data_IF_443592736657
#
_entry.id   IF_443592736657
#
_cell.length_a   1.000
_cell.length_b   1.000
_cell.length_c   1.000
_cell.angle_alpha   90.00
_cell.angle_beta   90.00
_cell.angle_gamma   90.00
#
_symmetry.space_group_name_H-M   'P 1'
#
loop_
_entity.id
_entity.type
_entity.pdbx_description
1 polymer ?
#
# COMPACT_ATOMS: atom_id res chain seq x y z
N UNK A 1 -16.68 20.61 15.91
CA UNK A 1 -16.70 22.36 15.43
C UNK A 1 -15.70 22.11 14.31
N UNK A 2 -15.77 22.33 13.24
CA UNK A 2 -14.94 22.16 11.82
C UNK A 2 -14.25 23.43 12.09
N UNK A 3 -12.44 23.64 12.58
CA UNK A 3 -12.03 25.11 11.74
C UNK A 3 -12.27 25.52 10.87
N UNK A 4 -11.72 26.84 10.77
CA UNK A 4 -12.23 27.77 10.00
C UNK A 4 -11.64 27.41 8.67
N UNK A 5 -11.86 27.27 7.43
CA UNK A 5 -11.19 27.29 5.88
C UNK A 5 -10.73 28.58 5.78
N UNK A 6 -9.65 28.26 5.90
CA UNK A 6 -8.48 29.29 5.53
C UNK A 6 -8.28 28.95 3.44
N UNK A 7 -10.07 29.37 3.05
CA UNK A 7 -9.55 29.62 1.44
C UNK A 7 -8.57 31.00 1.87
N UNK A 8 -7.22 30.42 1.53
CA UNK A 8 -6.29 31.78 1.00
C UNK A 8 -7.01 31.83 -0.84
N UNK A 9 -6.76 33.22 -0.99
CA UNK A 9 -7.67 34.14 -2.22
C UNK A 9 -6.85 33.79 -3.49
N UNK A 10 -5.58 33.22 -3.52
CA UNK A 10 -5.04 33.25 -4.70
C UNK A 10 -4.13 31.63 -4.53
N UNK A 11 -4.76 30.45 -4.55
CA UNK A 11 -4.12 28.75 -4.51
C UNK A 11 -3.82 28.79 -5.91
N UNK A 12 -2.09 28.91 -6.30
CA UNK A 12 -1.53 28.55 -7.20
C UNK A 12 -1.49 27.38 -7.93
N UNK A 13 -2.06 27.64 -9.23
CA UNK A 13 -2.05 26.80 -10.02
C UNK A 13 -1.28 26.28 -10.63
N UNK A 14 -1.06 25.06 -11.35
CA UNK A 14 0.27 24.98 -11.89
C UNK A 14 0.14 25.23 -13.72
N UNK A 15 1.04 25.72 -14.26
CA UNK A 15 0.42 25.84 -15.67
C UNK A 15 0.88 24.39 -16.31
N UNK A 16 0.45 24.48 -17.92
CA UNK A 16 0.58 22.92 -18.41
C UNK A 16 1.54 22.84 -18.82
N UNK A 17 3.13 23.50 -18.93
CA UNK A 17 4.40 23.33 -18.76
C UNK A 17 4.66 22.26 -17.95
N UNK A 18 4.52 23.10 -16.44
CA UNK A 18 4.62 22.84 -15.41
C UNK A 18 4.48 21.08 -15.33
N UNK A 19 2.92 20.68 -15.92
CA UNK A 19 1.86 19.72 -15.94
C UNK A 19 2.72 18.52 -16.70
N UNK A 20 3.48 19.28 -17.94
CA UNK A 20 3.94 18.11 -18.57
C UNK A 20 5.69 17.54 -17.89
N UNK A 21 5.94 19.28 -17.43
CA UNK A 21 7.83 18.75 -16.82
C UNK A 21 7.16 17.47 -16.01
N UNK A 22 5.91 18.10 -15.30
CA UNK A 22 5.66 16.64 -14.19
C UNK A 22 5.42 15.38 -14.35
N UNK A 23 4.63 15.18 -15.46
CA UNK A 23 4.62 13.79 -16.25
C UNK A 23 5.66 13.50 -16.74
N UNK A 24 6.92 13.98 -17.42
CA UNK A 24 8.05 13.47 -17.86
C UNK A 24 8.88 13.10 -17.00
N UNK A 25 9.27 14.09 -15.45
CA UNK A 25 9.50 13.23 -14.78
C UNK A 25 9.07 12.09 -14.02
N UNK A 26 8.05 12.32 -13.65
CA UNK A 26 7.35 11.11 -13.18
C UNK A 26 7.75 9.91 -14.12
N UNK A 27 7.88 10.12 -15.30
CA UNK A 27 8.09 8.78 -16.78
C UNK A 27 9.63 8.60 -16.15
N UNK A 28 10.77 9.20 -16.33
CA UNK A 28 12.02 9.34 -16.25
C UNK A 28 12.21 8.66 -14.71
N UNK A 29 11.54 8.67 -13.46
CA UNK A 29 11.67 8.64 -12.32
C UNK A 29 11.02 6.48 -12.74
N UNK A 30 9.93 6.68 -13.15
CA UNK A 30 9.56 5.50 -13.26
C UNK A 30 10.55 4.33 -14.24
N UNK A 31 10.92 4.87 -15.32
CA UNK A 31 11.90 4.15 -16.06
C UNK A 31 12.77 3.74 -15.23
N UNK A 32 13.99 4.75 -14.47
CA UNK A 32 15.00 4.51 -13.83
C UNK A 32 14.31 3.58 -12.72
N UNK A 33 13.85 3.89 -11.80
CA UNK A 33 13.23 2.78 -11.11
C UNK A 33 12.95 1.54 -11.39
N UNK A 34 12.26 0.89 -12.71
CA UNK A 34 11.79 -0.52 -12.85
C UNK A 34 13.33 -1.14 -13.35
N UNK A 35 14.44 -0.16 -13.94
CA UNK A 35 15.18 -0.67 -14.38
C UNK A 35 16.13 -1.34 -13.02
N UNK A 36 16.36 -0.24 -11.94
CA UNK A 36 16.71 -0.47 -10.89
C UNK A 36 16.30 -1.48 -10.22
N UNK A 37 14.84 -1.66 -10.14
CA UNK A 37 14.31 -2.94 -9.42
C UNK A 37 14.78 -4.52 -10.42
N UNK A 38 14.79 -4.67 -11.60
CA UNK A 38 15.01 -5.51 -12.47
C UNK A 38 16.14 -6.32 -12.44
N UNK A 39 17.70 -4.87 -12.16
CA UNK A 39 18.84 -5.11 -11.79
C UNK A 39 19.48 -5.55 -10.52
N UNK A 40 18.16 -5.52 -9.72
CA UNK A 40 18.56 -5.67 -8.29
C UNK A 40 18.04 -6.73 -7.83
N UNK A 41 17.21 -7.31 -8.36
CA UNK A 41 16.12 -8.14 -7.49
C UNK A 41 16.41 -9.77 -8.75
N UNK A 42 16.33 -10.56 -8.27
CA UNK A 42 15.79 -11.31 -8.94
C UNK A 42 14.52 -12.29 -9.23
N UNK A 43 14.64 -13.21 -10.35
CA UNK A 43 13.12 -13.69 -10.57
C UNK A 43 13.16 -14.97 -9.53
N UNK A 44 11.96 -15.03 -9.00
CA UNK A 44 11.81 -16.35 -8.61
C UNK A 44 11.28 -17.53 -9.51
N UNK A 45 12.01 -18.53 -8.84
CA UNK A 45 12.37 -19.63 -9.82
C UNK A 45 11.14 -20.92 -9.89
N UNK A 46 10.37 -20.63 -9.03
CA UNK A 46 8.64 -21.25 -8.97
C UNK A 46 8.00 -20.04 -9.51
N UNK A 47 8.55 -19.03 -10.06
CA UNK A 47 7.54 -17.52 -10.29
C UNK A 47 8.41 -17.05 -11.44
N UNK A 48 9.04 -17.78 -12.31
CA UNK A 48 9.33 -16.99 -13.79
C UNK A 48 8.05 -16.44 -14.58
N UNK A 49 8.88 -15.06 -15.01
CA UNK A 49 8.06 -14.34 -16.01
C UNK A 49 7.19 -15.03 -16.65
N UNK A 50 7.69 -16.25 -17.42
CA UNK A 50 7.55 -17.36 -18.37
C UNK A 50 6.43 -18.08 -17.85
N UNK A 51 6.75 -18.85 -16.31
CA UNK A 51 5.41 -19.29 -15.88
C UNK A 51 3.71 -18.73 -15.50
N UNK A 52 4.54 -17.44 -15.18
CA UNK A 52 3.35 -16.28 -15.54
C UNK A 52 2.38 -16.17 -16.11
N UNK A 53 2.88 -16.31 -17.60
CA UNK A 53 2.65 -15.57 -18.88
C UNK A 53 1.96 -16.84 -19.16
N UNK A 54 2.06 -18.06 -19.19
CA UNK A 54 1.78 -19.33 -19.29
C UNK A 54 0.56 -20.06 -18.19
N UNK A 55 0.66 -19.26 -17.40
CA UNK A 55 -0.27 -19.76 -16.24
C UNK A 55 -0.01 -20.63 -15.16
N UNK A 56 1.56 -21.08 -15.37
CA UNK A 56 2.31 -22.03 -15.04
C UNK A 56 3.13 -21.86 -13.91
N UNK A 57 3.06 -20.95 -13.23
CA UNK A 57 3.78 -20.34 -11.61
C UNK A 57 2.45 -21.11 -10.68
N UNK A 58 3.53 -21.73 -9.39
CA UNK A 58 2.97 -22.17 -8.18
C UNK A 58 1.80 -20.74 -7.66
N UNK A 59 1.53 -21.57 -6.84
CA UNK A 59 0.42 -20.86 -5.62
C UNK A 59 0.95 -20.33 -4.91
N UNK A 60 0.36 -19.27 -3.76
CA UNK A 60 -0.32 -18.74 -4.37
C UNK A 60 -0.17 -17.54 -5.51
N UNK A 61 0.40 -17.44 -6.00
CA UNK A 61 0.88 -16.91 -6.60
C UNK A 61 0.51 -16.29 -8.20
N UNK A 62 -0.02 -17.49 -8.70
CA UNK A 62 -1.09 -17.74 -10.25
C UNK A 62 -2.43 -17.63 -9.56
N UNK A 63 -2.79 -17.68 -8.73
CA UNK A 63 -4.15 -16.33 -8.12
C UNK A 63 -4.22 -15.10 -8.55
N UNK A 64 -2.84 -14.33 -9.17
CA UNK A 64 -2.69 -13.36 -9.25
C UNK A 64 -2.61 -12.96 -10.52
N UNK A 65 -3.56 -13.13 -11.62
CA UNK A 65 -3.99 -13.71 -13.07
C UNK A 65 -4.01 -11.99 -13.37
N UNK A 66 -4.22 -10.95 -12.79
CA UNK A 66 -4.53 -9.57 -13.75
C UNK A 66 -3.19 -9.09 -14.81
N UNK A 67 -1.92 -9.13 -14.38
CA UNK A 67 -0.71 -8.76 -15.01
C UNK A 67 -0.74 -9.59 -15.66
N UNK A 68 -0.78 -11.44 -15.41
CA UNK A 68 -0.25 -11.67 -16.34
C UNK A 68 -0.92 -12.42 -17.42
N UNK A 69 -2.23 -12.08 -17.22
CA UNK A 69 -3.45 -12.10 -18.54
C UNK A 69 -2.92 -11.16 -19.64
N UNK A 70 -2.95 -9.71 -18.92
CA UNK A 70 -2.45 -8.60 -19.76
C UNK A 70 -1.21 -9.26 -20.48
N UNK A 71 0.08 -9.63 -19.86
CA UNK A 71 1.03 -9.59 -20.57
C UNK A 71 0.83 -10.87 -21.48
N UNK A 72 0.05 -11.81 -21.38
CA UNK A 72 -0.51 -13.18 -22.25
C UNK A 72 -1.30 -12.54 -23.54
N UNK A 73 -2.00 -11.75 -23.10
CA UNK A 73 -2.72 -10.96 -24.69
C UNK A 73 -2.11 -10.24 -25.49
N UNK A 74 -1.09 -9.28 -24.93
CA UNK A 74 0.31 -8.58 -25.62
C UNK A 74 1.31 -9.60 -26.42
N UNK A 75 1.61 -10.71 -25.54
CA UNK A 75 2.83 -11.62 -26.25
C UNK A 75 1.86 -11.89 -27.47
N UNK A 76 0.54 -12.78 -27.65
CA UNK A 76 -0.05 -12.95 -28.62
C UNK A 76 -0.19 -12.07 -29.98
N UNK A 77 -0.10 -10.67 -29.75
CA UNK A 77 -0.47 -9.93 -30.88
C UNK A 77 1.13 -9.50 -30.98
N UNK A 78 1.88 -9.26 -30.00
CA UNK A 78 3.29 -8.86 -30.46
C UNK A 78 4.60 -9.35 -29.67
N UNK A 79 5.29 -10.23 -29.80
CA UNK A 79 6.22 -11.12 -29.25
C UNK A 79 7.15 -10.32 -28.81
N UNK A 80 7.44 -9.51 -27.71
CA UNK A 80 8.24 -8.36 -27.74
C UNK A 80 9.07 -8.87 -26.31
N UNK A 81 8.84 -9.99 -25.52
CA UNK A 81 9.49 -10.52 -24.77
C UNK A 81 8.85 -10.74 -23.10
N UNK A 82 8.71 -11.39 -22.31
CA UNK A 82 8.32 -11.35 -21.15
C UNK A 82 8.30 -10.53 -19.79
N UNK A 83 9.77 -10.30 -19.89
CA UNK A 83 10.48 -9.38 -19.44
C UNK A 83 10.42 -7.87 -19.75
N UNK A 84 10.41 -7.47 -20.65
CA UNK A 84 10.60 -6.03 -21.36
C UNK A 84 8.80 -5.86 -21.04
N UNK A 85 7.92 -6.17 -21.59
CA UNK A 85 6.59 -6.43 -21.11
C UNK A 85 6.23 -5.90 -19.69
N UNK A 86 6.95 -6.62 -18.88
CA UNK A 86 6.74 -6.45 -17.63
C UNK A 86 7.13 -5.59 -16.54
N UNK A 87 8.28 -5.00 -17.47
CA UNK A 87 9.39 -3.61 -17.23
C UNK A 87 8.43 -2.47 -17.60
N UNK A 88 7.40 -2.58 -18.86
CA UNK A 88 6.70 -1.63 -19.18
C UNK A 88 5.78 -1.68 -18.24
N UNK A 89 5.44 -2.73 -17.82
CA UNK A 89 4.14 -2.35 -16.82
C UNK A 89 4.17 -1.96 -15.48
N UNK A 90 5.82 -2.16 -15.22
CA UNK A 90 5.87 -1.80 -13.67
C UNK A 90 6.06 0.07 -14.11
N UNK A 91 6.74 0.48 -15.15
CA UNK A 91 6.54 1.66 -15.24
C UNK A 91 5.53 2.73 -15.09
N UNK A 92 4.23 1.99 -15.85
CA UNK A 92 3.04 2.25 -15.72
C UNK A 92 2.44 2.41 -14.09
N UNK A 93 2.85 1.30 -13.71
CA UNK A 93 2.42 1.45 -12.20
C UNK A 93 3.10 2.42 -11.09
N UNK A 94 4.46 2.60 -11.72
CA UNK A 94 4.98 3.96 -10.66
C UNK A 94 4.39 4.79 -11.15
N UNK A 95 3.88 5.38 -12.21
CA UNK A 95 3.53 6.05 -12.95
C UNK A 95 1.73 6.71 -12.29
N UNK A 96 1.15 5.91 -12.13
CA UNK A 96 0.24 5.58 -11.60
C UNK A 96 -0.26 5.49 -10.55
N UNK A 97 0.54 5.29 -9.53
CA UNK A 97 1.06 5.38 -8.15
C UNK A 97 1.15 6.98 -7.51
N UNK A 98 2.21 7.32 -8.34
CA UNK A 98 2.31 8.78 -7.94
C UNK A 98 1.36 9.52 -8.19
N UNK A 99 0.52 9.73 -9.28
CA UNK A 99 -0.64 10.00 -10.07
C UNK A 99 -1.85 9.47 -8.59
N UNK A 100 -1.90 8.70 -8.42
CA UNK A 100 -2.95 8.66 -7.30
C UNK A 100 -2.52 8.77 -5.80
N UNK A 101 -1.49 9.00 -5.65
CA UNK A 101 -0.88 9.50 -4.75
C UNK A 101 -1.06 11.91 -4.80
N UNK A 102 -0.83 11.93 -5.81
CA UNK A 102 -1.42 13.07 -5.93
C UNK A 102 -2.43 13.29 -5.32
N UNK A 103 -3.30 12.32 -5.83
CA UNK A 103 -5.11 12.28 -6.12
C UNK A 103 -4.93 12.23 -4.34
N UNK A 104 -4.33 11.81 -3.81
CA UNK A 104 -4.53 11.45 -2.20
C UNK A 104 -4.15 12.60 -1.46
N UNK A 105 -3.29 13.20 -1.77
CA UNK A 105 -2.82 14.91 -1.20
C UNK A 105 -3.64 15.48 -1.51
N UNK A 106 -4.64 15.93 -2.63
CA UNK A 106 -5.82 16.67 -2.52
C UNK A 106 -6.92 16.57 -1.95
N UNK A 107 -7.23 15.10 -1.50
CA UNK A 107 -8.75 14.59 -0.97
C UNK A 107 -7.91 14.63 0.67
N UNK A 108 -7.26 14.57 1.15
CA UNK A 108 -6.80 14.71 2.49
C UNK A 108 -6.12 16.34 2.41
N UNK A 109 -6.41 17.01 1.46
CA UNK A 109 -5.72 18.58 1.93
C UNK A 109 -4.26 18.68 2.72
N UNK A 110 -3.40 17.81 2.27
CA UNK A 110 -2.54 17.89 2.26
C UNK A 110 -1.43 18.58 0.96
N UNK A 111 -0.50 19.74 1.53
CA UNK A 111 0.40 20.64 0.77
C UNK A 111 -0.76 22.01 0.37
N UNK A 112 -0.18 23.26 0.80
CA UNK A 112 -0.49 24.67 0.31
C UNK A 112 -0.94 24.57 -0.68
N UNK A 113 -0.19 24.26 -2.01
CA UNK A 113 -0.30 24.43 -3.51
C UNK A 113 -0.16 23.38 -4.24
N UNK A 114 -0.18 23.31 -5.78
CA UNK A 114 -0.70 22.45 -6.47
C UNK A 114 1.25 21.97 -6.93
N UNK A 115 1.94 22.74 -6.92
CA UNK A 115 3.59 22.11 -7.09
C UNK A 115 3.99 21.78 -5.87
N UNK A 116 4.07 21.61 -4.81
CA UNK A 116 4.26 21.15 -3.66
C UNK A 116 3.65 19.79 -2.83
N UNK A 117 2.46 19.76 -3.60
CA UNK A 117 1.54 18.33 -3.73
C UNK A 117 2.20 17.59 -4.99
N UNK A 118 2.44 18.21 -5.78
CA UNK A 118 3.36 17.57 -6.71
C UNK A 118 4.45 16.70 -6.34
N UNK A 119 5.01 17.19 -6.04
CA UNK A 119 6.86 17.20 -5.33
C UNK A 119 6.43 16.25 -3.71
N UNK A 120 5.47 16.24 -3.43
CA UNK A 120 4.69 15.79 -2.20
C UNK A 120 4.89 13.81 -2.96
N UNK A 121 3.93 14.15 -4.11
CA UNK A 121 3.83 12.71 -4.08
C UNK A 121 4.82 11.92 -4.95
N UNK A 122 5.98 12.13 -5.35
CA UNK A 122 6.97 11.75 -5.15
C UNK A 122 7.60 11.26 -4.17
N UNK A 123 7.36 11.55 -2.94
CA UNK A 123 7.86 11.24 -1.73
C UNK A 123 7.09 9.70 -1.48
N UNK A 124 5.82 9.10 -2.29
CA UNK A 124 5.57 7.91 -2.02
C UNK A 124 6.88 7.04 -2.59
N UNK A 125 7.32 7.10 -3.20
CA UNK A 125 8.74 6.29 -3.86
C UNK A 125 9.69 5.85 -2.72
N UNK A 126 10.26 7.36 -1.60
CA UNK A 126 11.47 6.81 -0.55
C UNK A 126 10.79 5.75 0.00
N UNK A 127 9.49 5.04 0.68
CA UNK A 127 9.17 3.89 1.54
C UNK A 127 8.87 2.52 0.46
N UNK A 128 8.43 2.97 -0.78
CA UNK A 128 8.55 1.85 -1.79
C UNK A 128 9.86 1.51 -1.94
N UNK A 129 10.61 2.15 -2.19
CA UNK A 129 11.96 1.44 -2.55
C UNK A 129 12.71 0.63 -1.43
N UNK A 130 12.51 1.32 -0.43
CA UNK A 130 12.83 0.46 1.02
C UNK A 130 12.19 -0.81 0.77
N UNK A 131 11.03 -0.98 0.51
CA UNK A 131 9.96 -2.71 0.68
C UNK A 131 10.30 -3.23 -0.38
N UNK A 132 11.01 -2.83 -1.95
CA UNK A 132 10.47 -3.19 -3.17
C UNK A 132 12.48 -3.86 -3.93
N UNK A 133 13.11 -2.85 -3.38
CA UNK A 133 14.78 -2.79 -3.80
C UNK A 133 15.54 -2.61 -2.99
N UNK A 134 15.60 -2.37 -1.59
CA UNK A 134 16.61 -2.44 -0.42
C UNK A 134 16.78 -3.65 0.27
N UNK A 135 18.26 -4.12 -0.09
CA UNK A 135 18.27 -5.42 0.19
C UNK A 135 18.19 -5.78 1.37
N UNK A 136 17.75 -6.92 2.18
CA UNK A 136 17.65 -7.46 3.69
C UNK A 136 19.13 -7.39 3.73
N UNK A 137 19.57 -7.28 5.00
CA UNK A 137 20.10 -6.99 5.67
C UNK A 137 21.01 -8.01 6.62
N UNK A 138 21.55 -9.11 6.09
CA UNK A 138 21.94 -10.80 6.80
C UNK A 138 22.94 -9.97 8.24
N UNK A 139 22.55 -9.89 8.99
CA UNK A 139 23.32 -9.88 10.51
C UNK A 139 23.99 -11.35 10.78
N UNK A 140 25.30 -11.58 10.47
CA UNK A 140 25.65 -12.72 11.10
C UNK A 140 26.20 -13.07 11.89
N UNK A 141 25.89 -11.53 13.08
CA UNK A 141 26.36 -12.10 14.52
C UNK A 141 25.07 -11.48 15.58
N UNK A 142 25.15 -12.50 15.72
CA UNK A 142 24.41 -12.54 17.20
C UNK A 142 25.43 -11.94 18.60
N UNK A 143 25.22 -10.67 19.07
CA UNK A 143 26.03 -10.56 20.60
C UNK A 143 26.31 -11.71 21.16
N UNK A 144 27.57 -12.51 20.33
CA UNK A 144 28.35 -13.08 21.18
C UNK A 144 29.49 -12.40 22.37
N UNK A 145 29.46 -12.60 23.19
CA UNK A 145 30.10 -11.93 24.26
C UNK A 145 31.26 -12.47 24.29
N UNK A 146 32.08 -12.89 22.69
CA UNK A 146 33.60 -13.20 22.66
C UNK A 146 33.81 -12.55 21.68
N UNK A 147 32.98 -11.54 20.84
CA UNK A 147 33.30 -10.60 20.20
C UNK A 147 33.61 -9.34 20.73
N UNK A 148 34.15 -8.46 20.36
CA UNK A 148 34.33 -6.87 20.50
C UNK A 148 33.05 -6.24 20.26
N UNK A 149 32.64 -5.45 21.60
CA UNK A 149 30.98 -5.08 21.69
C UNK A 149 30.48 -3.96 20.38
N UNK A 150 31.50 -3.56 19.32
CA UNK A 150 31.60 -3.31 18.19
C UNK A 150 31.19 -4.11 16.91
N UNK A 151 31.77 -5.34 17.16
CA UNK A 151 31.90 -6.41 15.87
C UNK A 151 30.29 -6.28 15.38
N UNK A 152 29.46 -5.72 14.33
CA UNK A 152 28.28 -5.63 13.86
C UNK A 152 27.96 -6.98 13.08
N UNK A 153 28.99 -7.56 13.06
CA UNK A 153 29.27 -8.94 12.09
C UNK A 153 29.34 -8.16 10.75
N UNK A 154 29.64 -8.99 9.65
CA UNK A 154 29.13 -8.85 8.33
C UNK A 154 28.03 -8.78 7.67
N UNK A 155 28.05 -7.65 7.15
CA UNK A 155 26.53 -7.70 5.99
C UNK A 155 26.48 -8.44 4.77
N UNK A 156 25.77 -9.21 4.85
CA UNK A 156 25.66 -9.25 3.22
C UNK A 156 24.53 -9.28 2.65
N UNK A 157 23.77 -8.72 1.21
CA UNK A 157 22.77 -8.36 0.80
C UNK A 157 22.23 -9.85 0.54
N UNK A 158 20.48 -10.21 0.86
CA UNK A 158 19.87 -11.19 0.81
C UNK A 158 19.03 -10.70 -0.60
N UNK A 159 19.29 -11.61 -1.68
CA UNK A 159 18.97 -11.20 -2.85
C UNK A 159 17.30 -11.04 -2.44
N UNK A 160 16.48 -10.31 -2.98
CA UNK A 160 15.37 -10.12 -3.05
C UNK A 160 14.51 -10.40 -4.29
N UNK A 161 13.33 -10.85 -4.21
CA UNK A 161 13.16 -11.50 -5.39
C UNK A 161 11.71 -10.59 -6.03
N UNK A 162 11.61 -10.63 -7.64
CA UNK A 162 10.99 -9.79 -8.02
C UNK A 162 9.62 -10.05 -8.02
N UNK A 163 8.30 -9.80 -8.44
CA UNK A 163 7.03 -9.90 -8.23
C UNK A 163 6.38 -8.69 -8.97
N UNK A 164 5.67 -8.85 -10.27
CA UNK A 164 4.74 -7.87 -11.19
C UNK A 164 3.71 -7.56 -10.11
N UNK A 165 2.88 -7.61 -9.31
CA UNK A 165 1.70 -7.83 -8.93
C UNK A 165 1.79 -6.45 -7.36
N UNK A 166 3.07 -6.25 -6.70
CA UNK A 166 3.28 -5.96 -5.46
C UNK A 166 3.02 -4.13 -5.98
N UNK A 167 3.62 -3.41 -6.60
CA UNK A 167 3.11 -2.03 -7.12
C UNK A 167 1.94 -1.76 -7.77
N UNK A 168 1.03 -2.42 -8.35
CA UNK A 168 -0.18 -2.72 -8.96
C UNK A 168 -0.92 -2.55 -7.64
N UNK A 169 -0.40 -3.36 -6.55
CA UNK A 169 -0.98 -3.78 -5.11
C UNK A 169 -1.81 -2.29 -4.77
N UNK A 170 -0.16 -1.82 -4.54
CA UNK A 170 0.34 -1.05 -3.27
C UNK A 170 -0.79 0.68 -4.28
N UNK A 171 -0.92 0.91 -5.67
CA UNK A 171 -1.50 1.62 -6.16
C UNK A 171 -3.27 1.07 -5.93
N UNK A 172 -3.67 0.12 -6.32
CA UNK A 172 -4.98 -0.31 -6.07
C UNK A 172 -5.34 -0.18 -4.51
N UNK A 173 -4.58 -0.31 -3.80
CA UNK A 173 -5.48 -0.09 -2.20
C UNK A 173 -5.30 1.27 -2.13
N UNK A 174 -4.36 2.16 -2.69
CA UNK A 174 -4.90 3.80 -2.26
C UNK A 174 -5.64 4.16 -2.91
N UNK A 175 -6.04 3.80 -4.14
CA UNK A 175 -6.92 3.69 -5.10
C UNK A 175 -8.34 3.51 -4.54
N UNK A 176 -8.58 2.49 -3.63
CA UNK A 176 -9.93 1.83 -2.84
C UNK A 176 -9.92 2.72 -2.05
N UNK A 177 -9.28 3.09 -0.97
CA UNK A 177 -9.20 4.36 0.16
C UNK A 177 -9.96 5.26 -0.36
N UNK A 178 -9.39 6.40 -1.56
CA UNK A 178 -9.76 7.45 -2.16
C UNK A 178 -11.28 7.47 -2.35
N UNK A 179 -11.95 6.24 -2.97
CA UNK A 179 -13.20 5.64 -3.35
C UNK A 179 -13.65 5.50 -2.13
N UNK A 180 -13.13 4.73 -1.13
CA UNK A 180 -14.06 5.17 -0.16
C UNK A 180 -14.30 6.35 0.44
N UNK A 181 -13.75 6.99 0.51
CA UNK A 181 -13.24 8.46 0.94
C UNK A 181 -14.24 9.64 0.38
N UNK A 182 -14.49 9.00 -0.77
CA UNK A 182 -15.58 9.74 -1.86
C UNK A 182 -16.33 9.27 -1.95
N UNK A 183 -17.32 7.69 -1.50
CA UNK A 183 -18.32 7.36 -1.16
C UNK A 183 -18.89 8.12 0.39
N UNK A 184 -17.77 8.19 1.16
CA UNK A 184 -18.02 8.82 2.54
C UNK A 184 -18.57 10.45 2.24
N UNK A 185 -18.47 11.07 0.95
CA UNK A 185 -18.60 12.13 1.37
C UNK A 185 -19.90 12.43 -0.05
N UNK A 186 -19.72 11.64 -1.39
CA UNK A 186 -21.17 11.52 -1.69
C UNK A 186 -21.80 10.44 -2.11
N UNK A 187 -22.67 10.10 -1.45
CA UNK A 187 -22.87 8.33 -1.98
C UNK A 187 -23.81 8.33 -2.94
N UNK A 188 -23.46 7.39 -3.93
CA UNK A 188 -24.32 7.44 -4.74
C UNK A 188 -23.56 6.11 -5.93
N UNK A 189 -24.98 5.47 -6.55
CA UNK A 189 -24.72 4.17 -7.25
C UNK A 189 -23.16 4.37 -8.19
N UNK A 190 -23.23 5.18 -8.64
CA UNK A 190 -22.31 5.78 -9.52
C UNK A 190 -20.34 5.42 -9.28
N UNK A 191 -20.72 6.47 -7.86
CA UNK A 191 -19.48 5.75 -6.83
C UNK A 191 -19.11 5.05 -6.92
N UNK A 192 -20.16 3.96 -6.27
CA UNK A 192 -20.19 2.41 -5.77
C UNK A 192 -19.88 1.74 -6.83
N UNK A 193 -20.49 1.83 -7.78
CA UNK A 193 -20.01 0.95 -9.46
C UNK A 193 -18.36 1.13 -9.57
N UNK A 194 -18.06 2.61 -9.47
CA UNK A 194 -16.47 2.79 -9.95
C UNK A 194 -15.79 2.03 -8.71
N UNK A 195 -15.72 2.05 -7.44
CA UNK A 195 -15.72 1.35 -6.60
C UNK A 195 -15.68 0.27 -6.53
N UNK A 196 -16.57 -0.38 -7.30
CA UNK A 196 -16.49 -2.12 -7.49
C UNK A 196 -15.65 -2.41 -8.21
N UNK A 197 -15.67 -1.66 -9.76
CA UNK A 197 -14.63 -1.97 -10.89
C UNK A 197 -12.90 -1.95 -10.32
N UNK A 198 -12.55 -0.99 -9.78
CA UNK A 198 -11.37 -0.75 -8.85
C UNK A 198 -11.26 -2.20 -7.73
N UNK A 199 -12.22 -2.45 -7.50
CA UNK A 199 -12.18 -3.60 -6.25
C UNK A 199 -12.06 -4.90 -7.27
N UNK A 200 -13.02 -5.15 -8.11
CA UNK A 200 -12.54 -6.32 -9.04
C UNK A 200 -10.78 -6.36 -9.55
N UNK A 201 -10.65 -5.47 -10.50
CA UNK A 201 -9.04 -5.11 -10.92
C UNK A 201 -8.25 -5.56 -9.65
N UNK A 202 -8.62 -5.08 -8.68
CA UNK A 202 -7.65 -4.66 -7.46
C UNK A 202 -7.59 -6.75 -7.06
N UNK A 203 -8.57 -7.17 -6.94
CA UNK A 203 -8.93 -8.41 -6.59
C UNK A 203 -8.18 -9.64 -7.44
N UNK A 204 -8.14 -9.14 -8.79
CA UNK A 204 -7.32 -10.15 -9.91
C UNK A 204 -6.62 -9.75 -9.71
N UNK A 205 -5.53 -8.86 -8.82
CA UNK A 205 -4.52 -8.71 -8.90
C UNK A 205 -3.30 -9.24 -7.29
N UNK A 206 -4.62 -8.91 -6.71
CA UNK A 206 -3.57 -9.92 -5.27
C UNK A 206 -5.67 -10.26 -4.13
N UNK A 207 -5.02 -11.13 -3.82
CA UNK A 207 -6.64 -11.61 -2.70
C UNK A 207 -6.72 -10.75 -1.75
N UNK A 208 -5.43 -9.75 -1.39
CA UNK A 208 -4.83 -9.20 0.25
C UNK A 208 -6.23 -8.23 0.03
N UNK A 209 -6.93 -8.13 -1.18
CA UNK A 209 -8.05 -6.89 -1.34
C UNK A 209 -9.20 -7.10 0.01
N UNK A 210 -9.17 -8.23 0.12
CA UNK A 210 -10.54 -9.06 1.06
C UNK A 210 -10.24 -8.13 2.45
N UNK A 211 -9.60 -7.70 2.98
CA UNK A 211 -8.55 -7.12 4.06
C UNK A 211 -9.47 -5.61 4.42
N UNK A 212 -9.75 -5.06 2.95
CA UNK A 212 -10.21 -3.86 2.93
C UNK A 212 -11.85 -3.57 3.34
N UNK A 213 -12.27 -4.95 3.35
CA UNK A 213 -13.83 -4.67 3.20
C UNK A 213 -14.48 -4.30 5.16
N UNK A 214 -13.72 -4.61 5.74
CA UNK A 214 -13.77 -4.51 7.12
C UNK A 214 -13.69 -2.84 6.92
N UNK A 215 -12.62 -2.13 6.93
CA UNK A 215 -12.27 -0.96 6.61
C UNK A 215 -13.67 0.45 6.14
N UNK A 216 -13.85 -0.35 5.03
CA UNK A 216 -14.79 -0.26 4.31
C UNK A 216 -16.82 -0.52 4.87
N UNK A 217 -16.89 -0.87 5.39
CA UNK A 217 -18.04 -1.62 6.39
C UNK A 217 -18.08 -0.20 7.91
N UNK A 218 -16.93 -0.13 8.47
CA UNK A 218 -16.70 0.75 9.38
C UNK A 218 -16.93 2.71 9.07
N UNK A 219 -15.87 2.56 7.37
CA UNK A 219 -16.06 4.08 7.02
C UNK A 219 -17.42 4.33 6.73
N UNK A 220 -18.11 3.76 6.24
CA UNK A 220 -19.67 3.81 5.12
C UNK A 220 -20.67 3.68 6.32
N UNK A 221 -20.63 2.83 7.20
CA UNK A 221 -22.03 2.79 8.16
C UNK A 221 -22.60 3.89 8.57
N UNK A 222 -21.88 4.40 9.16
CA UNK A 222 -22.30 6.10 9.69
C UNK A 222 -22.76 7.38 8.77
N UNK A 223 -22.28 6.79 7.65
CA UNK A 223 -22.61 7.92 6.66
C UNK A 223 -24.12 7.32 5.47
N UNK A 224 -23.70 5.81 5.21
CA UNK A 224 -25.51 5.23 4.30
C UNK A 224 -26.17 4.40 4.99
N UNK A 225 -26.02 3.80 6.63
CA UNK A 225 -26.38 3.56 7.23
C UNK A 225 -26.56 1.82 7.40
N UNK A 226 -26.87 1.13 8.29
CA UNK A 226 -26.38 -0.46 8.79
C UNK A 226 -26.75 -1.32 7.41
N UNK A 227 -28.44 -1.22 7.25
CA UNK A 227 -28.35 -2.08 6.03
C UNK A 227 -27.79 -1.66 4.48
N UNK A 228 -27.43 -0.43 4.00
CA UNK A 228 -26.78 -0.14 2.75
C UNK A 228 -25.74 -0.48 2.85
N UNK A 229 -25.22 -0.62 4.02
CA UNK A 229 -23.90 -0.90 3.99
C UNK A 229 -23.70 -2.44 3.86
N UNK A 230 -24.44 -3.24 4.96
CA UNK A 230 -24.19 -4.40 4.34
C UNK A 230 -24.75 -5.09 3.38
N UNK A 231 -25.45 -4.75 2.33
CA UNK A 231 -25.55 -4.83 1.07
C UNK A 231 -24.06 -4.74 0.11
N UNK A 232 -23.51 -4.04 0.39
CA UNK A 232 -22.49 -2.93 -0.27
C UNK A 232 -21.07 -3.83 -0.04
N UNK A 233 -21.50 -4.50 1.48
CA UNK A 233 -20.29 -5.30 1.77
C UNK A 233 -20.49 -6.71 1.17
N UNK A 234 -22.16 -7.30 1.15
CA UNK A 234 -22.46 -8.33 0.48
C UNK A 234 -22.12 -8.47 -1.11
N UNK A 235 -22.21 -7.21 -1.92
CA UNK A 235 -21.71 -7.28 -2.94
C UNK A 235 -20.06 -7.31 -3.25
N UNK A 236 -19.49 -6.87 -2.48
CA UNK A 236 -17.80 -7.40 -2.47
C UNK A 236 -17.58 -8.27 -2.23
N UNK A 237 -17.94 -9.00 -1.07
CA UNK A 237 -17.99 -10.68 -0.98
C UNK A 237 -18.11 -11.48 -2.53
N UNK A 238 -19.25 -10.95 -2.26
CA UNK A 238 -19.79 -11.92 -3.62
C UNK A 238 -18.97 -11.69 -4.73
N UNK A 239 -18.77 -10.75 -5.41
CA UNK A 239 -17.24 -10.68 -6.19
C UNK A 239 -15.99 -11.22 -5.92
N UNK A 240 -15.75 -11.37 -4.50
CA UNK A 240 -14.31 -11.67 -4.12
C UNK A 240 -14.63 -12.87 -4.27
N UNK A 241 -15.59 -13.60 -3.97
CA UNK A 241 -15.59 -15.44 -4.11
C UNK A 241 -16.07 -15.63 -5.78
N UNK A 242 -16.12 -14.90 -6.54
CA UNK A 242 -16.86 -15.56 -7.36
C UNK A 242 -15.67 -15.22 -8.37
N UNK A 243 -14.60 -14.34 -7.90
CA UNK A 243 -12.96 -14.21 -8.34
C UNK A 243 -12.73 -15.71 -7.95
N UNK A 244 -11.87 -15.18 -6.46
CA UNK A 244 -11.58 -16.66 -5.75
C UNK A 244 -11.94 -17.82 -6.19
N UNK A 245 -12.80 -18.19 -5.81
CA UNK A 245 -13.58 -19.75 -6.26
C UNK A 245 -13.12 -20.40 -7.32
N UNK A 246 -13.23 -19.94 -8.55
CA UNK A 246 -12.78 -20.12 -10.17
C UNK A 246 -11.45 -19.87 -10.40
N UNK A 247 -10.33 -19.30 -9.49
CA UNK A 247 -9.03 -19.54 -10.06
C UNK A 247 -8.42 -20.02 -9.21
N UNK A 248 -8.81 -20.62 -7.71
CA UNK A 248 -8.60 -21.82 -6.68
C UNK A 248 -9.00 -22.84 -7.92
N UNK A 249 -10.01 -23.28 -8.24
CA UNK A 249 -10.30 -24.30 -9.33
C UNK A 249 -9.30 -24.73 -10.34
N UNK A 250 -9.10 -23.28 -11.03
CA UNK A 250 -8.68 -23.32 -12.40
C UNK A 250 -6.96 -23.86 -11.80
N UNK A 251 -6.47 -22.94 -11.04
CA UNK A 251 -5.00 -23.45 -10.68
C UNK A 251 -4.78 -24.81 -9.67
N UNK A 252 -5.95 -25.43 -9.16
CA UNK A 252 -5.98 -26.52 -8.47
C UNK A 252 -4.57 -27.33 -8.23
N UNK A 253 -4.40 -28.00 -9.77
CA UNK A 253 -2.68 -28.01 -10.16
C UNK A 253 -1.46 -27.99 -9.76
N UNK A 254 -1.21 -26.36 -9.47
CA UNK A 254 -0.34 -25.77 -9.57
C UNK A 254 0.57 -25.81 -8.20
N UNK A 255 0.46 -26.37 -7.43
CA UNK A 255 0.71 -26.55 -5.95
C UNK A 255 2.15 -26.12 -5.41
N UNK A 256 2.53 -25.53 -4.72
CA UNK A 256 3.49 -24.75 -3.67
C UNK A 256 4.03 -26.04 -3.28
N UNK A 257 5.13 -26.85 -3.52
CA UNK A 257 6.09 -27.66 -2.47
C UNK A 257 6.91 -26.95 -1.37
N UNK A 258 6.63 -25.71 -1.26
CA UNK A 258 6.86 -25.42 0.45
C UNK A 258 5.80 -24.86 1.07
N UNK A 259 4.92 -25.37 0.76
CA UNK A 259 3.14 -24.97 1.74
C UNK A 259 3.48 -26.21 2.79
N UNK A 260 3.23 -25.88 4.26
CA UNK A 260 3.75 -26.38 5.04
C UNK A 260 2.06 -25.98 6.33
N UNK A 261 1.45 -25.16 4.99
CA UNK A 261 -0.02 -25.21 6.29
C UNK A 261 -0.84 -25.86 5.81
N UNK A 262 -1.51 -27.01 6.67
CA UNK A 262 -2.53 -28.20 6.10
C UNK A 262 -3.52 -27.72 5.37
N UNK A 263 -4.11 -27.87 4.18
CA UNK A 263 -4.95 -27.59 3.27
C UNK A 263 -4.74 -26.58 2.68
N UNK A 264 -3.76 -26.07 2.28
CA UNK A 264 -3.43 -24.43 1.67
C UNK A 264 -2.47 -24.23 1.15
N UNK A 265 -2.20 -23.19 0.40
CA UNK A 265 -0.95 -22.79 -0.67
C UNK A 265 -0.20 -21.68 0.33
N UNK A 266 -0.10 -21.98 1.28
CA UNK A 266 0.91 -20.95 2.37
C UNK A 266 1.31 -21.67 3.21
N UNK A 267 2.83 -21.23 3.42
CA UNK A 267 3.93 -20.87 4.13
C UNK A 267 3.88 -20.66 5.68
N UNK A 268 4.38 -21.65 6.70
CA UNK A 268 4.07 -21.10 7.81
C UNK A 268 5.68 -19.94 8.59
N UNK A 269 5.63 -19.04 8.88
CA UNK A 269 6.93 -18.00 9.02
C UNK A 269 7.04 -17.64 10.40
N UNK A 270 5.70 -17.43 11.44
CA UNK A 270 5.61 -16.99 12.22
C UNK A 270 6.66 -16.74 13.38
N UNK A 271 7.82 -18.70 13.61
CA UNK A 271 8.63 -18.80 14.59
C UNK A 271 9.70 -18.45 13.40
N UNK A 272 9.86 -18.40 12.80
CA UNK A 272 11.11 -17.91 11.80
C UNK A 272 11.37 -16.52 11.89
N UNK A 273 10.06 -15.39 12.12
CA UNK A 273 9.75 -14.18 11.65
C UNK A 273 9.86 -14.04 13.33
N UNK A 274 9.21 -14.61 14.42
CA UNK A 274 9.92 -13.86 15.60
C UNK A 274 11.68 -14.36 16.17
N UNK A 275 12.26 -15.40 15.46
CA UNK A 275 13.28 -15.97 15.59
C UNK A 275 14.44 -14.46 15.49
N UNK A 276 14.08 -14.13 14.06
CA UNK A 276 14.52 -13.00 13.27
C UNK A 276 14.43 -12.08 13.86
N UNK A 277 13.31 -11.49 14.12
CA UNK A 277 12.85 -10.24 15.38
C UNK A 277 13.73 -10.14 17.25
N UNK A 278 14.02 -11.52 17.17
CA UNK A 278 14.83 -12.01 18.36
C UNK A 278 16.04 -10.70 18.67
N UNK A 279 16.69 -10.44 17.46
CA UNK A 279 17.88 -10.29 17.43
C UNK A 279 17.89 -8.62 17.19
N UNK A 280 17.93 -7.63 18.50
CA UNK A 280 17.43 -6.81 18.78
C UNK A 280 18.30 -5.64 17.86
N UNK A 281 19.05 -5.95 16.86
CA UNK A 281 19.93 -4.86 15.74
C UNK A 281 19.11 -5.25 14.68
N UNK A 282 18.49 -6.19 14.28
CA UNK A 282 17.73 -6.87 12.92
C UNK A 282 16.72 -6.07 13.33
N UNK A 283 15.97 -5.72 14.42
CA UNK A 283 14.93 -5.39 15.47
C UNK A 283 14.66 -4.10 14.80
N UNK A 284 15.74 -3.35 15.38
CA UNK A 284 15.80 -1.77 15.32
C UNK A 284 16.17 -1.66 13.96
N UNK A 285 16.97 -1.93 12.81
CA UNK A 285 17.14 -1.60 11.36
C UNK A 285 15.90 -1.97 10.64
N UNK A 286 15.28 -3.22 10.74
CA UNK A 286 14.11 -3.51 10.06
C UNK A 286 12.25 -2.36 10.70
N UNK A 287 12.13 -1.84 11.75
CA UNK A 287 11.93 -1.16 12.41
C UNK A 287 12.05 0.25 11.41
N UNK A 288 13.42 0.58 11.41
CA UNK A 288 13.54 1.87 10.78
C UNK A 288 13.42 2.17 9.49
N UNK A 289 13.13 0.73 8.95
CA UNK A 289 13.01 0.46 7.41
C UNK A 289 11.63 0.28 6.73
N UNK A 290 11.18 -0.07 8.00
CA UNK A 290 9.93 -0.21 7.65
C UNK A 290 8.90 0.96 7.68
N UNK A 291 8.22 0.82 6.10
CA UNK A 291 7.46 2.52 6.00
C UNK A 291 8.56 3.93 5.91
N UNK A 292 9.85 3.47 5.70
CA UNK A 292 10.96 4.45 5.93
C UNK A 292 9.98 5.22 7.56
N UNK A 293 10.50 4.76 8.49
CA UNK A 293 10.32 5.21 9.52
C UNK A 293 8.66 5.79 9.80
N UNK A 294 7.91 6.17 8.89
CA UNK A 294 6.87 6.78 8.60
C UNK A 294 5.62 6.58 9.53
N UNK A 295 5.75 5.62 10.18
CA UNK A 295 4.89 5.48 10.95
C UNK A 295 4.87 6.10 12.56
N UNK A 296 6.35 6.84 12.53
CA UNK A 296 6.86 7.43 14.17
C UNK A 296 6.19 8.32 14.04
N UNK A 297 5.80 9.50 12.73
CA UNK A 297 4.67 10.74 12.76
C UNK A 297 3.36 10.07 13.05
N UNK A 298 3.02 8.79 12.73
CA UNK A 298 1.65 8.66 12.51
C UNK A 298 1.01 7.85 14.39
N UNK A 299 1.97 7.50 15.01
CA UNK A 299 1.81 6.71 16.42
C UNK A 299 2.01 8.11 17.36
N UNK A 300 3.17 8.85 16.98
CA UNK A 300 3.22 10.32 17.99
C UNK A 300 2.02 11.30 17.42
N UNK A 301 1.70 11.79 16.73
CA UNK A 301 0.41 12.27 16.30
C UNK A 301 -0.57 11.90 16.21
N UNK A 302 -0.91 10.92 16.54
CA UNK A 302 -2.38 10.36 16.11
C UNK A 302 -3.45 10.73 16.48
N UNK A 303 -3.75 11.87 17.21
CA UNK A 303 -4.59 12.74 17.54
C UNK A 303 -5.03 13.62 16.81
N UNK A 304 -4.09 14.05 15.86
CA UNK A 304 -4.31 14.85 14.27
C UNK A 304 -4.51 14.20 13.25
N UNK A 305 -4.50 12.59 13.48
CA UNK A 305 -4.74 12.00 11.87
C UNK A 305 -6.33 12.09 11.78
N UNK A 306 -6.61 12.17 10.26
CA UNK A 306 -8.11 11.93 9.94
C UNK A 306 -8.62 10.87 10.04
N UNK A 307 -9.79 10.73 10.71
CA UNK A 307 -10.34 9.46 11.07
C UNK A 307 -10.74 8.07 10.28
N UNK A 308 -11.09 8.67 8.67
CA UNK A 308 -11.11 7.79 7.71
C UNK A 308 -9.99 6.87 7.72
N UNK A 309 -8.54 7.54 7.60
CA UNK A 309 -7.15 6.79 7.62
C UNK A 309 -6.75 6.16 9.03
N UNK A 310 -7.16 6.55 9.71
CA UNK A 310 -7.09 5.71 11.35
C UNK A 310 -8.04 4.69 11.16
N UNK A 311 -9.07 4.28 10.75
CA UNK A 311 -10.01 3.34 10.18
C UNK A 311 -9.54 2.46 8.79
N UNK A 312 -8.80 3.13 8.25
CA UNK A 312 -7.94 2.08 7.16
C UNK A 312 -6.71 1.57 7.68
N UNK A 313 -5.71 2.24 8.56
CA UNK A 313 -4.77 1.47 9.16
C UNK A 313 -4.98 0.63 10.16
N UNK A 314 -6.17 0.68 11.15
CA UNK A 314 -6.69 0.06 12.35
C UNK A 314 -7.36 -1.47 11.91
N UNK A 315 -8.49 -1.10 10.70
CA UNK A 315 -8.80 -2.74 10.37
C UNK A 315 -8.76 -2.78 8.82
N UNK A 316 -8.00 -2.34 8.40
CA UNK A 316 -7.29 -2.81 7.28
C UNK A 316 -5.57 -3.41 7.09
N UNK A 317 -4.75 -2.22 7.31
CA UNK A 317 -3.31 -2.06 7.53
C UNK A 317 -3.04 -3.23 9.00
N UNK A 318 -3.43 -2.90 9.42
CA UNK A 318 -3.05 -3.77 10.67
C UNK A 318 -3.34 -5.56 10.80
N UNK A 319 -4.55 -5.68 10.63
CA UNK A 319 -4.88 -7.28 10.42
C UNK A 319 -4.13 -7.67 9.27
N UNK A 320 -3.46 -7.07 8.30
CA UNK A 320 -2.94 -7.47 6.87
C UNK A 320 -1.50 -7.83 7.13
N UNK A 321 -0.88 -6.88 8.23
CA UNK A 321 0.44 -7.03 8.77
C UNK A 321 0.46 -8.06 9.81
N UNK A 322 -0.61 -8.42 10.64
CA UNK A 322 -0.85 -9.35 11.59
C UNK A 322 -0.82 -10.88 10.66
N UNK A 323 -1.50 -11.20 9.74
CA UNK A 323 -1.41 -12.23 8.92
C UNK A 323 -0.36 -12.27 7.79
N UNK A 324 0.45 -11.59 7.09
CA UNK A 324 1.58 -11.29 6.83
C UNK A 324 2.79 -11.01 7.77
N UNK A 325 2.96 -11.49 8.68
CA UNK A 325 3.77 -12.26 9.72
C UNK A 325 3.86 -13.86 10.41
N UNK A 326 2.75 -14.17 9.72
CA UNK A 326 2.22 -15.28 10.21
C UNK A 326 2.89 -15.80 8.75
N UNK A 327 2.10 -15.80 7.54
CA UNK A 327 2.27 -16.42 6.49
C UNK A 327 3.50 -15.97 5.38
N UNK A 328 4.14 -14.42 5.58
CA UNK A 328 4.68 -13.95 4.68
C UNK A 328 6.18 -14.03 5.91
N UNK A 329 7.72 -14.28 4.73
CA UNK A 329 9.11 -14.12 5.29
C UNK A 329 8.69 -12.10 5.66
N UNK A 330 9.18 -12.02 7.07
CA UNK A 330 9.43 -10.78 7.24
C UNK A 330 10.95 -9.75 6.59
N UNK A 331 11.70 -10.40 6.24
CA UNK A 331 13.13 -10.58 5.40
C UNK A 331 12.61 -9.98 4.58
N UNK A 332 11.34 -10.21 3.32
CA UNK A 332 10.93 -10.00 2.30
C UNK A 332 9.94 -8.65 2.59
N UNK A 333 10.09 -7.36 2.36
CA UNK A 333 9.37 -6.37 2.90
C UNK A 333 8.35 -5.89 2.30
N UNK A 334 8.00 -6.51 1.54
CA UNK A 334 7.01 -6.33 0.54
C UNK A 334 5.86 -7.26 0.79
N UNK A 335 5.40 -8.03 1.53
CA UNK A 335 4.70 -8.66 2.67
C UNK A 335 3.69 -7.69 2.67
N UNK A 336 4.43 -5.95 3.05
CA UNK A 336 3.67 -5.04 3.45
C UNK A 336 3.56 -4.21 2.60
N UNK A 337 3.70 -4.37 1.17
CA UNK A 337 3.66 -3.27 0.14
C UNK A 337 2.52 -2.92 -0.05
N UNK A 338 0.80 -3.06 0.15
CA UNK A 338 -0.17 -2.40 0.15
C UNK A 338 -0.33 -1.56 1.50
N UNK A 339 0.55 -1.57 2.38
CA UNK A 339 0.49 -0.63 3.92
C UNK A 339 0.82 0.78 3.56
N UNK A 340 2.50 0.42 2.88
CA UNK A 340 3.11 1.63 2.66
C UNK A 340 2.59 3.00 2.21
N UNK A 341 2.05 2.85 0.98
CA UNK A 341 1.57 3.94 0.65
C UNK A 341 0.24 4.53 1.38
N UNK A 342 -0.45 3.77 2.69
CA UNK A 342 -1.71 4.30 3.42
C UNK A 342 -0.85 4.92 4.71
N UNK A 343 0.29 4.23 4.98
CA UNK A 343 1.60 4.88 6.66
C UNK A 343 1.74 6.18 5.77
N UNK A 344 2.45 6.32 4.39
CA UNK A 344 2.85 7.41 3.71
C UNK A 344 1.73 8.88 3.70
N UNK A 345 0.69 8.42 3.30
CA UNK A 345 -0.35 9.40 3.63
C UNK A 345 -0.48 9.94 5.10
N UNK A 346 -0.81 9.23 5.63
CA UNK A 346 -1.35 9.15 7.27
C UNK A 346 0.09 10.18 7.62
N UNK A 347 1.18 9.79 7.53
CA UNK A 347 2.40 10.22 8.13
C UNK A 347 2.26 12.02 7.42
N UNK A 348 2.26 11.88 6.21
CA UNK A 348 2.42 13.70 5.62
C UNK A 348 1.12 14.43 5.70
N UNK A 349 0.02 13.71 6.25
CA UNK A 349 -1.46 14.38 7.04
C UNK A 349 -1.35 15.09 8.43
N UNK A 350 -0.40 14.06 9.20
CA UNK A 350 -0.57 14.56 10.57
C UNK A 350 0.57 15.24 10.62
N UNK A 351 1.47 14.92 9.77
CA UNK A 351 2.41 16.17 9.94
C UNK A 351 2.05 17.80 9.21
N UNK A 352 1.28 17.94 8.45
CA UNK A 352 0.83 18.26 7.48
C UNK A 352 -0.37 19.71 9.00
N UNK A 353 -1.17 18.83 9.30
CA UNK A 353 -1.93 19.20 9.93
C UNK A 353 -1.50 19.66 11.41
N UNK A 354 -0.33 19.15 12.02
CA UNK A 354 0.12 19.49 13.42
C UNK A 354 0.91 21.04 12.84
N UNK A 355 1.92 21.20 12.12
CA UNK A 355 2.44 22.29 11.74
C UNK A 355 1.55 23.37 11.15
N UNK A 356 0.70 22.97 10.37
CA UNK A 356 -0.54 24.33 10.08
C UNK A 356 -1.46 24.72 11.59
N UNK A 357 -1.20 23.61 12.57
CA UNK A 357 -1.93 24.29 14.27
C UNK A 357 -1.21 24.91 14.86
N UNK A 358 0.36 24.91 14.75
CA UNK A 358 1.44 25.86 15.43
C UNK A 358 1.80 27.11 14.82
N UNK A 359 0.87 27.55 13.69
CA UNK A 359 0.68 28.74 12.55
C UNK A 359 0.12 29.64 13.38
N UNK A 360 -1.54 29.58 14.02
CA UNK A 360 -2.28 30.04 14.72
C UNK A 360 -2.44 30.39 15.48
N UNK A 361 -1.66 32.00 15.71
CA UNK A 361 -1.32 32.53 17.14
C UNK A 361 -2.23 33.11 17.76
N UNK A 362 -3.29 32.16 18.05
CA UNK A 362 -4.28 32.27 19.00
C UNK A 362 -4.90 31.23 20.18
N UNK A 363 -3.18 30.69 19.96
CA UNK A 363 -3.10 29.65 21.44
C UNK A 363 -3.31 29.68 22.63
N UNK A 364 -4.11 30.46 22.83
CA UNK A 364 -4.93 30.57 24.29
C UNK A 364 -6.52 29.84 23.85
N UNK A 365 -6.17 28.40 25.14
CA UNK A 365 -7.19 27.24 25.16
C UNK A 365 -8.31 28.18 25.09
N UNK A 366 -8.99 27.99 24.10
CA UNK A 366 -11.07 28.41 24.44
C UNK A 366 -11.28 27.51 25.07
N UNK A 367 -11.56 28.11 26.36
CA UNK A 367 -12.35 27.30 27.58
C UNK A 367 -13.46 26.59 26.50
N UNK A 368 -13.39 25.10 27.12
CA UNK A 368 -15.11 24.24 26.02
C UNK A 368 -15.80 25.17 26.50
N UNK A 369 -16.41 25.64 25.25
CA UNK A 369 -17.98 26.12 25.68
C UNK A 369 -18.63 25.66 26.53
N UNK A 370 -19.02 26.35 27.48
CA UNK A 370 -20.02 25.31 28.59
C UNK A 370 -20.88 24.55 28.14
N UNK A 371 -21.43 23.69 28.37
CA UNK A 371 -21.97 22.57 28.12
C UNK A 371 -23.71 22.84 28.51
N UNK A 372 -24.31 24.29 27.30
CA UNK A 372 -25.37 24.40 27.73
C UNK A 372 -26.30 23.11 27.38
N UNK A 373 -26.74 23.35 29.39
CA UNK A 373 -28.17 22.18 29.63
C UNK A 373 -29.34 21.93 27.75
N UNK A 374 -29.27 20.92 27.37
CA UNK A 374 -30.37 20.86 26.99
C UNK A 374 -31.57 20.79 27.43
N UNK A 375 -32.26 21.86 27.09
CA UNK A 375 -34.04 22.29 27.60
C UNK A 375 -34.78 20.72 27.20
N UNK A 376 -35.02 20.01 27.71
CA UNK A 376 -36.69 19.09 27.88
C UNK A 376 -37.48 19.58 26.86
N UNK A 377 -38.32 19.16 26.00
CA UNK A 377 -39.10 19.76 25.05
C UNK A 377 -40.06 18.44 24.44
#
# INVERSE_FOLDING_TARGET
>A
MSPPMLSAPNAYHATTLERCAWWLASLFLALFLSCLRLTTTRPFELTTFKQLVNFEAVEPFQHRVLLPAIAAGIQQLAPVGETLLFALMEVAGWMLLIAVAYRALVVFEVGRSEPVRRLLAFTVLVPMLLHLIAPDLQMAAALSSDRPLLDIGGWTPRAIFYYVYDLPAAMFTLALILSMVRLTRTPSARCFALYLAVFVLATLNRETTLFLVPAFALMLWPVVGARRTLLMVAAQTAIFLAIQIPLTALFAGNTNPNAHLAHTAYEFHLFYNLETLSNPLYLVTYMARFTAALYLPVLLWHRYLDRRLGIALIFFALPLALIAIVVGRMVEQRIFIEIVPLVWLAALQVIATRTAGLESPAGRPQEPAGFAPRTPG
#
